data_IF_148245558498
#
_entry.id   IF_148245558498
#
_cell.length_a   1.000
_cell.length_b   1.000
_cell.length_c   1.000
_cell.angle_alpha   90.00
_cell.angle_beta   90.00
_cell.angle_gamma   90.00
#
_symmetry.space_group_name_H-M   'P 1'
#
loop_
_entity.id
_entity.type
_entity.pdbx_description
1 polymer ?
#
# COMPACT_ATOMS: atom_id res chain seq x y z
N UNK A 1 -45.71 -23.47 26.44
CA UNK A 1 -44.67 -24.01 26.62
C UNK A 1 -43.60 -23.36 24.96
N UNK A 2 -42.58 -23.00 26.43
CA UNK A 2 -41.19 -22.42 25.41
C UNK A 2 -40.22 -23.57 25.48
N UNK A 3 -39.98 -23.40 24.39
CA UNK A 3 -38.70 -24.16 24.25
C UNK A 3 -38.04 -23.81 22.45
N UNK A 4 -36.78 -23.27 22.12
CA UNK A 4 -35.79 -23.06 23.21
C UNK A 4 -34.75 -22.17 21.49
N UNK A 5 -34.33 -21.40 21.54
CA UNK A 5 -33.04 -20.69 20.95
C UNK A 5 -32.00 -21.81 20.52
N UNK A 6 -31.92 -21.76 18.96
CA UNK A 6 -30.77 -22.83 18.48
C UNK A 6 -29.82 -21.18 17.69
N UNK A 7 -29.16 -20.71 18.22
CA UNK A 7 -28.21 -20.00 18.21
C UNK A 7 -27.34 -20.69 17.46
N UNK A 8 -27.30 -19.96 15.98
CA UNK A 8 -26.03 -20.41 15.42
C UNK A 8 -24.74 -19.35 14.77
N UNK A 9 -24.52 -18.78 15.56
CA UNK A 9 -22.90 -18.09 15.76
C UNK A 9 -22.55 -18.03 14.92
N UNK A 10 -22.20 -17.66 13.66
CA UNK A 10 -20.86 -18.03 12.69
C UNK A 10 -19.44 -18.35 13.28
N UNK A 11 -19.30 -19.68 12.72
CA UNK A 11 -18.04 -20.30 13.29
C UNK A 11 -16.55 -19.26 13.00
N UNK A 12 -16.59 -18.47 14.07
CA UNK A 12 -14.92 -18.21 13.90
C UNK A 12 -13.97 -17.56 12.90
N UNK A 13 -13.74 -15.83 13.49
CA UNK A 13 -12.72 -15.54 12.64
C UNK A 13 -11.62 -15.86 11.67
N UNK A 14 -12.35 -16.22 10.68
CA UNK A 14 -11.30 -16.18 9.62
C UNK A 14 -10.30 -15.43 9.23
N UNK A 15 -9.19 -15.92 10.13
CA UNK A 15 -7.82 -15.42 9.55
C UNK A 15 -7.50 -14.72 8.40
N UNK A 16 -7.24 -13.24 8.19
CA UNK A 16 -6.69 -12.43 6.94
C UNK A 16 -5.64 -12.34 6.49
N UNK A 17 -5.14 -13.92 6.89
CA UNK A 17 -3.29 -14.22 7.02
C UNK A 17 -2.91 -15.43 6.18
N UNK A 18 -4.25 -16.44 5.98
CA UNK A 18 -3.54 -17.63 5.45
C UNK A 18 -3.20 -17.23 3.92
N UNK A 19 -1.53 -17.34 3.96
CA UNK A 19 -1.29 -17.90 1.90
C UNK A 19 -2.72 -18.73 1.04
N UNK A 20 -2.84 -18.60 -0.04
CA UNK A 20 -3.61 -19.13 -0.68
C UNK A 20 -2.85 -19.95 -0.84
N UNK A 21 -3.23 -21.56 -0.73
CA UNK A 21 -2.26 -22.53 -1.36
C UNK A 21 -2.47 -23.02 -2.53
N UNK A 22 -1.24 -23.84 -3.52
CA UNK A 22 -0.54 -23.84 -4.85
C UNK A 22 -1.51 -23.50 -5.53
N UNK A 23 -2.67 -24.12 -5.86
CA UNK A 23 -4.20 -24.12 -6.47
C UNK A 23 -4.62 -22.88 -6.51
N UNK A 24 -4.97 -22.08 -5.17
CA UNK A 24 -5.62 -20.89 -5.21
C UNK A 24 -4.70 -20.05 -5.02
N UNK A 25 -3.39 -19.92 -5.37
CA UNK A 25 -2.49 -18.95 -6.28
C UNK A 25 -2.38 -18.99 -7.69
N UNK A 26 -2.46 -20.12 -8.43
CA UNK A 26 -2.74 -20.19 -9.70
C UNK A 26 -3.79 -19.90 -10.37
N UNK A 27 -5.35 -19.87 -9.43
CA UNK A 27 -6.34 -19.37 -9.98
C UNK A 27 -6.39 -17.80 -9.68
N UNK A 28 -5.89 -17.57 -8.74
CA UNK A 28 -5.77 -16.11 -8.09
C UNK A 28 -4.97 -15.02 -9.70
N UNK A 29 -3.89 -15.47 -9.83
CA UNK A 29 -2.59 -15.19 -10.53
C UNK A 29 -3.15 -15.28 -12.47
N UNK A 30 -4.14 -16.28 -12.66
CA UNK A 30 -4.86 -16.59 -13.44
C UNK A 30 -6.23 -15.34 -13.97
N UNK A 31 -6.86 -14.96 -12.50
CA UNK A 31 -7.99 -13.72 -12.68
C UNK A 31 -7.39 -12.68 -12.63
N UNK A 32 -6.11 -12.57 -12.18
CA UNK A 32 -5.25 -11.11 -12.36
C UNK A 32 -4.67 -10.62 -13.99
N UNK A 33 -4.26 -11.96 -14.17
CA UNK A 33 -3.54 -11.65 -16.31
C UNK A 33 -5.06 -11.40 -17.00
N UNK A 34 -6.12 -12.51 -16.87
CA UNK A 34 -7.56 -12.02 -17.26
C UNK A 34 -7.85 -10.51 -17.17
N UNK A 35 -7.76 -10.09 -16.37
CA UNK A 35 -8.39 -8.78 -15.69
C UNK A 35 -7.55 -7.26 -16.20
N UNK A 36 -6.06 -8.06 -16.09
CA UNK A 36 -5.32 -6.85 -16.84
C UNK A 36 -5.10 -6.87 -18.34
N UNK A 37 -5.71 -8.18 -18.77
CA UNK A 37 -5.15 -7.94 -20.67
C UNK A 37 -6.93 -7.83 -20.82
N UNK A 38 -7.95 -7.87 -20.17
CA UNK A 38 -9.43 -7.95 -20.69
C UNK A 38 -10.32 -6.46 -20.31
N UNK A 39 -9.30 -6.07 -19.08
CA UNK A 39 -10.47 -4.74 -18.22
C UNK A 39 -11.08 -5.44 -17.84
N UNK A 40 -11.75 -6.75 -17.75
CA UNK A 40 -13.47 -7.60 -16.67
C UNK A 40 -12.55 -9.02 -16.53
N UNK A 41 -13.45 -9.37 -15.39
CA UNK A 41 -13.22 -10.58 -14.81
C UNK A 41 -14.28 -11.47 -15.24
N UNK A 42 -12.74 -12.99 -15.72
CA UNK A 42 -13.09 -13.90 -16.52
C UNK A 42 -14.60 -14.78 -15.92
N UNK A 43 -14.90 -15.11 -16.41
CA UNK A 43 -16.22 -16.12 -16.33
C UNK A 43 -15.82 -17.66 -15.41
N UNK A 44 -16.55 -18.31 -14.66
CA UNK A 44 -15.86 -19.38 -14.05
C UNK A 44 -15.71 -20.67 -15.39
N UNK A 45 -16.55 -20.58 -16.32
CA UNK A 45 -15.67 -20.99 -17.42
C UNK A 45 -14.48 -20.77 -17.95
N UNK A 46 -14.64 -19.76 -18.12
CA UNK A 46 -12.93 -19.10 -18.35
C UNK A 46 -11.59 -19.61 -17.37
N UNK A 47 -12.41 -19.22 -16.32
CA UNK A 47 -11.36 -20.08 -15.37
C UNK A 47 -11.34 -21.68 -15.20
N UNK A 48 -12.20 -22.04 -15.66
CA UNK A 48 -12.35 -23.56 -15.39
C UNK A 48 -11.03 -24.22 -16.87
N UNK A 49 -11.38 -23.68 -17.67
CA UNK A 49 -10.63 -23.66 -19.07
C UNK A 49 -8.77 -23.28 -18.95
N UNK A 50 -8.71 -22.25 -17.88
CA UNK A 50 -7.71 -21.52 -17.64
C UNK A 50 -6.55 -22.01 -16.47
N UNK A 51 -7.83 -23.10 -15.74
CA UNK A 51 -6.57 -23.61 -14.94
C UNK A 51 -6.81 -24.88 -14.43
N UNK A 52 -7.43 -25.86 -15.66
CA UNK A 52 -7.51 -27.02 -16.20
C UNK A 52 -8.20 -27.43 -14.65
N UNK A 53 -9.54 -27.26 -14.34
CA UNK A 53 -10.49 -27.69 -13.75
C UNK A 53 -11.22 -28.60 -14.42
N UNK A 54 -11.65 -29.53 -13.75
CA UNK A 54 -12.68 -30.88 -13.73
C UNK A 54 -14.19 -29.98 -13.92
N UNK A 55 -14.51 -29.16 -13.13
CA UNK A 55 -15.83 -28.81 -13.02
C UNK A 55 -15.74 -27.38 -12.43
N UNK A 56 -16.94 -26.54 -13.21
CA UNK A 56 -17.37 -25.40 -12.88
C UNK A 56 -17.56 -25.38 -11.40
N UNK A 57 -18.88 -26.40 -10.73
CA UNK A 57 -18.91 -26.23 -9.15
C UNK A 57 -18.05 -26.69 -8.60
N UNK A 58 -16.70 -26.40 -8.87
CA UNK A 58 -15.61 -26.98 -7.97
C UNK A 58 -14.49 -25.65 -8.09
N UNK A 59 -14.49 -24.77 -9.26
CA UNK A 59 -14.42 -23.62 -9.27
C UNK A 59 -15.13 -22.60 -8.66
N UNK A 60 -16.19 -22.56 -8.46
CA UNK A 60 -17.38 -21.84 -7.90
C UNK A 60 -17.14 -21.98 -6.15
N UNK A 61 -16.50 -22.99 -5.99
CA UNK A 61 -16.15 -23.15 -4.06
C UNK A 61 -14.98 -22.62 -4.21
N UNK A 62 -13.67 -22.77 -5.09
CA UNK A 62 -12.44 -21.83 -4.72
C UNK A 62 -12.85 -20.31 -4.71
N UNK A 63 -13.46 -19.89 -6.24
CA UNK A 63 -13.91 -18.48 -5.68
C UNK A 63 -14.65 -17.82 -4.78
N UNK A 64 -15.32 -18.87 -4.06
CA UNK A 64 -15.99 -18.30 -3.40
C UNK A 64 -14.94 -18.17 -1.48
N UNK A 65 -14.47 -19.44 -1.67
CA UNK A 65 -13.41 -19.54 -0.66
C UNK A 65 -12.11 -18.76 -0.89
N UNK A 66 -12.18 -17.83 -1.88
CA UNK A 66 -11.10 -16.59 -2.01
C UNK A 66 -11.98 -15.45 -1.93
N UNK A 67 -13.42 -15.26 -2.05
CA UNK A 67 -14.12 -14.42 -1.33
C UNK A 67 -13.98 -14.01 -0.09
N UNK A 68 -13.90 -14.93 0.89
CA UNK A 68 -14.52 -15.34 1.69
C UNK A 68 -13.14 -14.66 2.39
N UNK A 69 -12.01 -15.04 1.81
CA UNK A 69 -10.77 -14.98 2.48
C UNK A 69 -10.27 -13.09 2.39
N UNK A 70 -10.79 -12.69 1.17
CA UNK A 70 -11.17 -11.25 1.23
C UNK A 70 -10.47 -10.91 -0.22
N UNK A 71 -9.11 -12.17 -0.63
CA UNK A 71 -8.88 -11.81 -2.27
C UNK A 71 -9.38 -11.44 -3.52
N UNK A 72 -10.65 -11.91 -3.15
CA UNK A 72 -11.17 -11.35 -4.60
C UNK A 72 -12.70 -10.87 -4.10
N UNK A 73 -13.78 -9.94 -4.94
CA UNK A 73 -14.81 -9.30 -4.71
C UNK A 73 -15.76 -9.28 -5.65
N UNK A 74 -16.97 -9.50 -5.47
CA UNK A 74 -17.90 -9.94 -6.66
C UNK A 74 -18.96 -8.18 -6.30
N UNK A 75 -18.68 -7.34 -7.58
CA UNK A 75 -19.52 -6.18 -7.80
C UNK A 75 -21.39 -6.25 -7.96
N UNK A 76 -21.08 -7.61 -8.42
CA UNK A 76 -23.06 -8.04 -9.13
C UNK A 76 -22.64 -9.35 -8.99
N UNK A 77 -24.69 -10.23 -9.28
CA UNK A 77 -24.66 -11.66 -9.53
C UNK A 77 -24.00 -12.11 -10.91
N UNK A 78 -23.39 -11.22 -11.94
CA UNK A 78 -22.79 -12.01 -13.01
C UNK A 78 -21.29 -12.36 -12.66
N UNK A 79 -21.33 -13.51 -13.48
CA UNK A 79 -19.42 -14.02 -13.20
C UNK A 79 -18.20 -12.98 -13.53
N UNK A 80 -18.97 -11.88 -14.36
CA UNK A 80 -18.15 -10.81 -15.12
C UNK A 80 -17.55 -9.83 -14.11
N UNK A 81 -18.38 -10.11 -12.82
CA UNK A 81 -18.18 -8.39 -12.18
C UNK A 81 -17.06 -9.44 -10.81
N UNK A 82 -16.64 -9.96 -11.18
CA UNK A 82 -15.17 -10.80 -10.33
C UNK A 82 -14.01 -9.90 -10.78
N UNK A 83 -13.56 -8.98 -9.55
CA UNK A 83 -12.55 -8.29 -9.29
C UNK A 83 -11.61 -8.43 -8.32
N UNK A 84 -10.45 -8.62 -8.49
CA UNK A 84 -9.09 -8.78 -7.14
C UNK A 84 -9.17 -7.47 -6.55
N UNK A 85 -9.60 -7.98 -5.28
CA UNK A 85 -9.37 -7.56 -3.98
C UNK A 85 -7.76 -7.44 -3.95
N UNK A 86 -6.97 -6.95 -4.58
CA UNK A 86 -5.28 -6.51 -3.94
C UNK A 86 -5.34 -6.14 -2.57
N UNK A 87 -5.38 -6.69 -1.94
CA UNK A 87 -5.38 -6.32 -0.35
C UNK A 87 -3.67 -5.23 -0.49
N UNK A 88 -4.37 -4.14 -0.18
CA UNK A 88 -3.43 -3.18 -0.56
C UNK A 88 -2.79 -2.97 0.49
N UNK A 89 -1.64 -3.83 1.27
CA UNK A 89 -0.98 -3.41 1.69
C UNK A 89 0.34 -2.64 1.06
N UNK A 90 -0.29 -1.94 0.23
CA UNK A 90 0.58 -0.79 -0.72
C UNK A 90 -0.17 0.33 -0.89
N UNK A 91 -1.40 0.68 -0.56
CA UNK A 91 -1.95 1.80 0.09
C UNK A 91 -2.84 1.58 1.45
N UNK A 92 -2.02 2.62 2.15
CA UNK A 92 -2.55 3.20 3.73
C UNK A 92 -1.65 3.08 4.76
N UNK A 93 -0.64 2.30 4.36
CA UNK A 93 0.48 2.73 5.35
C UNK A 93 2.00 2.58 5.09
N UNK A 94 2.25 3.18 4.49
CA UNK A 94 3.88 4.17 3.98
C UNK A 94 4.36 3.88 5.17
N UNK A 95 5.22 2.80 6.07
CA UNK A 95 5.97 3.01 6.98
C UNK A 95 6.84 3.07 6.45
N UNK A 96 7.61 4.57 5.65
CA UNK A 96 8.43 4.84 5.22
C UNK A 96 9.29 4.90 6.54
N UNK A 97 9.75 3.69 6.38
CA UNK A 97 10.95 3.42 7.24
C UNK A 97 11.83 4.30 6.18
N UNK A 98 12.43 5.31 6.29
CA UNK A 98 12.86 6.20 5.40
C UNK A 98 14.35 6.46 6.43
N UNK A 99 14.87 4.74 6.11
CA UNK A 99 16.35 4.35 6.07
C UNK A 99 17.33 5.24 5.18
N UNK A 100 17.46 6.46 5.20
CA UNK A 100 18.41 7.68 4.66
C UNK A 100 19.99 6.89 4.69
N UNK A 101 19.98 6.30 3.87
CA UNK A 101 21.46 5.89 3.42
C UNK A 101 22.34 7.37 3.80
N UNK A 102 23.48 7.03 4.34
CA UNK A 102 24.52 7.85 4.89
C UNK A 102 24.78 8.54 3.37
N UNK A 103 24.96 8.10 2.39
CA UNK A 103 25.13 8.92 0.93
C UNK A 103 23.95 10.02 0.40
N UNK A 104 22.37 9.82 0.82
CA UNK A 104 21.75 10.09 0.80
C UNK A 104 21.50 11.51 1.89
N UNK A 105 22.37 11.23 2.80
CA UNK A 105 22.05 12.20 4.34
C UNK A 105 22.93 13.15 3.81
N UNK A 106 24.28 12.68 3.62
CA UNK A 106 25.35 13.83 2.94
C UNK A 106 24.61 14.77 1.65
N UNK A 107 23.99 14.17 0.79
CA UNK A 107 23.49 14.56 -0.40
C UNK A 107 22.70 15.82 -0.07
N UNK A 108 21.50 15.61 0.94
CA UNK A 108 20.47 16.36 1.67
C UNK A 108 21.41 17.33 2.08
N UNK A 109 22.36 17.48 2.81
CA UNK A 109 22.75 18.19 3.88
C UNK A 109 23.71 19.78 2.57
N UNK A 110 24.30 18.42 1.79
CA UNK A 110 25.10 20.01 0.78
C UNK A 110 23.44 20.78 -0.21
N UNK A 111 22.78 20.24 0.21
CA UNK A 111 21.69 20.96 -0.85
C UNK A 111 21.03 21.95 -0.05
N UNK A 112 20.83 21.35 1.29
CA UNK A 112 20.22 22.53 2.16
C UNK A 112 21.68 23.37 2.32
N UNK A 113 22.66 23.45 2.62
CA UNK A 113 23.98 24.14 2.17
C UNK A 113 24.33 25.10 1.48
N UNK A 114 23.79 24.64 0.23
CA UNK A 114 23.80 25.24 -0.79
C UNK A 114 22.71 26.28 -1.14
N UNK A 115 21.21 26.05 -0.60
CA UNK A 115 20.13 26.82 -0.31
C UNK A 115 20.54 27.81 0.79
N UNK A 116 21.39 27.81 1.34
CA UNK A 116 21.85 28.91 2.70
C UNK A 116 22.90 30.21 2.01
N UNK A 117 23.53 29.07 0.64
CA UNK A 117 24.43 30.16 -0.01
C UNK A 117 24.10 31.09 -0.95
N UNK A 118 22.65 30.84 -1.45
CA UNK A 118 21.82 31.20 -2.56
C UNK A 118 20.87 32.41 -1.52
N UNK A 119 20.50 31.82 -0.05
CA UNK A 119 20.35 33.12 0.76
C UNK A 119 21.56 34.08 1.09
N UNK A 120 22.42 34.07 1.48
CA UNK A 120 22.96 34.65 1.96
C UNK A 120 23.76 35.72 0.42
N UNK A 121 23.64 34.95 -0.73
CA UNK A 121 23.80 36.27 -1.65
C UNK A 121 22.79 36.74 -1.80
N UNK A 122 21.33 36.76 -2.19
CA UNK A 122 20.51 37.43 -2.23
C UNK A 122 19.48 37.04 -1.86
N UNK A 123 19.37 37.76 -0.10
CA UNK A 123 18.27 37.48 1.26
C UNK A 123 16.93 37.96 0.37
N UNK A 124 16.03 37.17 0.43
CA UNK A 124 14.57 36.72 0.00
C UNK A 124 13.78 36.47 0.98
N UNK A 125 12.67 37.12 1.67
CA UNK A 125 11.52 36.34 2.35
C UNK A 125 11.24 35.18 2.07
N UNK A 126 10.80 34.63 0.16
CA UNK A 126 10.33 33.37 -0.01
C UNK A 126 11.72 32.52 0.05
N UNK A 127 13.04 32.90 0.26
CA UNK A 127 13.85 31.93 0.43
C UNK A 127 14.17 31.33 1.67
N UNK A 128 13.89 32.82 2.92
CA UNK A 128 13.69 31.97 4.01
C UNK A 128 12.70 31.26 4.43
N UNK A 129 11.51 31.40 4.35
CA UNK A 129 10.64 30.75 4.65
C UNK A 129 10.60 28.89 3.97
N UNK A 130 11.59 29.03 2.57
CA UNK A 130 11.68 27.67 1.98
C UNK A 130 12.88 27.16 2.94
N UNK A 131 14.19 27.36 3.53
CA UNK A 131 14.83 27.27 4.38
C UNK A 131 14.32 26.60 5.67
N UNK A 132 13.26 27.33 6.31
CA UNK A 132 12.58 27.06 7.37
C UNK A 132 12.12 25.25 7.02
N UNK A 133 11.20 25.19 5.97
CA UNK A 133 10.54 23.99 5.49
C UNK A 133 12.15 23.17 5.42
N UNK A 134 12.81 23.52 4.76
CA UNK A 134 13.68 22.39 4.76
C UNK A 134 14.21 22.18 6.02
N UNK A 135 14.42 22.83 7.17
CA UNK A 135 15.10 22.58 8.24
C UNK A 135 13.98 21.60 9.20
N UNK A 136 12.80 22.05 8.90
CA UNK A 136 11.42 21.49 9.21
C UNK A 136 11.37 19.46 8.96
N UNK A 137 11.81 19.61 7.70
CA UNK A 137 11.75 18.41 6.93
C UNK A 137 13.02 17.65 7.64
N UNK A 138 14.17 17.87 7.91
CA UNK A 138 15.33 17.03 7.62
C UNK A 138 15.18 16.95 9.37
N UNK A 139 14.08 17.43 10.28
CA UNK A 139 14.07 17.04 11.24
C UNK A 139 12.77 16.08 11.61
N UNK A 140 12.13 15.88 10.36
CA UNK A 140 10.80 15.09 10.35
C UNK A 140 11.36 14.04 10.31
N UNK A 141 12.36 13.61 8.85
CA UNK A 141 13.43 12.54 8.79
C UNK A 141 14.53 11.58 9.71
N UNK A 142 14.30 12.47 10.81
CA UNK A 142 15.19 12.18 11.68
C UNK A 142 16.57 12.27 11.62
N UNK A 143 16.60 13.10 10.75
CA UNK A 143 18.42 13.81 10.50
C UNK A 143 18.27 15.26 12.08
N UNK A 144 18.42 14.52 13.34
CA UNK A 144 18.46 15.48 14.25
C UNK A 144 19.52 16.61 14.57
N UNK A 145 21.32 16.02 14.00
CA UNK A 145 22.14 16.60 14.21
C UNK A 145 22.41 17.91 13.13
N UNK A 146 21.92 17.37 11.78
CA UNK A 146 21.98 18.37 10.78
C UNK A 146 20.63 19.05 10.82
N UNK A 147 19.88 19.41 11.32
CA UNK A 147 18.53 19.89 11.39
C UNK A 147 18.58 21.49 12.67
N UNK A 148 19.80 20.42 14.01
CA UNK A 148 19.97 21.60 15.21
C UNK A 148 21.23 22.07 14.67
N UNK A 149 21.79 22.07 13.27
CA UNK A 149 22.92 22.66 12.39
C UNK A 149 22.67 23.68 12.00
N UNK A 150 21.14 23.32 10.83
CA UNK A 150 20.47 24.32 10.04
C UNK A 150 19.73 25.21 11.09
N UNK A 151 19.26 24.66 12.36
CA UNK A 151 18.58 25.72 12.52
C UNK A 151 19.02 27.11 13.48
N UNK A 152 20.76 26.36 14.14
CA UNK A 152 21.13 27.18 14.36
C UNK A 152 21.51 28.53 13.22
N UNK A 153 22.04 28.09 11.93
CA UNK A 153 22.51 28.96 11.05
C UNK A 153 21.06 30.21 10.85
N UNK A 154 19.91 29.41 10.97
CA UNK A 154 18.45 30.39 10.46
C UNK A 154 18.04 31.41 12.37
N UNK A 155 18.36 30.80 13.05
CA UNK A 155 18.36 31.67 13.96
C UNK A 155 19.42 32.92 13.58
N UNK A 156 20.97 32.55 13.77
CA UNK A 156 21.82 33.36 13.56
C UNK A 156 21.64 34.50 12.23
N UNK A 157 20.74 34.23 10.82
CA UNK A 157 20.04 35.08 9.97
C UNK A 157 19.03 35.68 10.42
N UNK A 158 18.25 35.49 11.70
CA UNK A 158 17.07 36.40 12.27
C UNK A 158 17.35 37.57 13.23
N UNK A 159 18.68 37.41 13.82
CA UNK A 159 19.36 38.38 14.48
C UNK A 159 19.80 39.77 13.48
#
# INVERSE_FOLDING_TARGET
>A
MQKQESSNLPPSAVSLSERPSKKQHELLSFIEGFVAEHGYGPSYREIMRGCDYKSVSTVAVHVDNLIARGHLRKKTRSARSLEVVRSNSAKGQVKVAVAISKSQEKWLIDIVNFKFEEYEAKPTAKKFDNLCILVGALSALGMSEAAVAAKARLTSLQR
#
